data_IF_337968889763
#
_entry.id   IF_337968889763
#
_cell.length_a   1.000
_cell.length_b   1.000
_cell.length_c   1.000
_cell.angle_alpha   90.00
_cell.angle_beta   90.00
_cell.angle_gamma   90.00
#
_symmetry.space_group_name_H-M   'P 1'
#
loop_
_entity.id
_entity.type
_entity.pdbx_description
1 polymer ?
#
# COMPACT_ATOMS: atom_id res chain seq x y z
N UNK A 1 -28.27 -20.35 18.41
CA UNK A 1 -26.94 -19.54 19.35
C UNK A 1 -25.56 -19.28 18.17
N UNK A 2 -25.71 -18.04 17.69
CA UNK A 2 -24.51 -17.92 16.86
C UNK A 2 -23.02 -18.04 17.57
N UNK A 3 -22.62 -19.16 17.13
CA UNK A 3 -20.87 -19.14 17.98
C UNK A 3 -20.11 -18.18 17.94
N UNK A 4 -19.88 -17.56 19.15
CA UNK A 4 -18.87 -16.36 19.49
C UNK A 4 -17.46 -16.35 18.72
N UNK A 5 -17.02 -18.13 17.98
CA UNK A 5 -15.51 -17.97 17.62
C UNK A 5 -16.04 -18.21 16.25
N UNK A 6 -17.29 -17.73 15.58
CA UNK A 6 -17.48 -17.21 13.99
C UNK A 6 -17.55 -15.96 13.85
N UNK A 7 -17.90 -15.35 15.00
CA UNK A 7 -17.92 -13.70 14.51
C UNK A 7 -16.64 -13.36 14.92
N UNK A 8 -15.60 -13.53 15.65
CA UNK A 8 -14.81 -13.02 15.74
C UNK A 8 -13.34 -13.56 14.64
N UNK A 9 -13.70 -14.77 14.33
CA UNK A 9 -12.92 -15.12 12.85
C UNK A 9 -13.55 -14.70 11.65
N UNK A 10 -14.84 -14.11 11.71
CA UNK A 10 -15.10 -13.29 10.07
C UNK A 10 -14.41 -11.79 10.55
N UNK A 11 -14.10 -11.67 11.46
CA UNK A 11 -14.02 -10.08 11.89
C UNK A 11 -12.45 -9.95 11.49
N UNK A 12 -11.66 -10.77 12.01
CA UNK A 12 -10.40 -10.82 12.03
C UNK A 12 -10.20 -10.96 9.83
N UNK A 13 -10.74 -12.25 9.40
CA UNK A 13 -11.16 -12.11 7.85
C UNK A 13 -11.18 -11.01 7.35
N UNK A 14 -11.76 -9.79 7.95
CA UNK A 14 -12.17 -9.18 6.82
C UNK A 14 -11.14 -7.62 7.02
N UNK A 15 -10.36 -7.55 8.57
CA UNK A 15 -9.32 -7.13 8.48
C UNK A 15 -8.29 -7.13 7.97
N UNK A 16 -7.86 -8.65 7.97
CA UNK A 16 -6.85 -9.16 7.16
C UNK A 16 -7.38 -8.80 5.65
N UNK A 17 -8.27 -9.38 5.05
CA UNK A 17 -8.59 -8.76 3.67
C UNK A 17 -8.30 -7.12 3.62
N UNK A 18 -8.96 -6.61 4.34
CA UNK A 18 -8.67 -5.07 4.29
C UNK A 18 -7.47 -4.60 3.83
N UNK A 19 -6.37 -4.95 4.90
CA UNK A 19 -5.05 -4.62 4.83
C UNK A 19 -4.80 -5.51 3.41
N UNK A 20 -4.39 -6.06 3.33
CA UNK A 20 -3.68 -6.73 2.05
C UNK A 20 -4.36 -6.43 0.40
N UNK A 21 -5.61 -6.29 0.95
CA UNK A 21 -6.06 -5.81 -0.47
C UNK A 21 -5.66 -4.28 -0.82
N UNK A 22 -5.82 -3.29 0.33
CA UNK A 22 -5.39 -1.87 0.14
C UNK A 22 -4.04 -2.04 -0.08
N UNK A 23 -2.87 -2.77 0.87
CA UNK A 23 -1.61 -2.89 0.65
C UNK A 23 -1.26 -3.43 -0.95
N UNK A 24 -1.74 -3.98 -1.19
CA UNK A 24 -1.81 -4.80 -3.11
C UNK A 24 -1.88 -3.26 -3.62
N UNK A 25 -3.56 -2.54 -3.60
CA UNK A 25 -3.51 -1.69 -4.62
C UNK A 25 -2.24 -0.35 -4.28
N UNK A 26 -1.62 -0.22 -2.82
CA UNK A 26 -0.92 0.86 -2.99
C UNK A 26 0.41 0.76 -3.44
N UNK A 27 0.69 -0.72 -3.45
CA UNK A 27 2.07 -1.20 -4.47
C UNK A 27 1.86 -1.51 -5.99
N UNK A 28 0.59 -1.52 -6.51
CA UNK A 28 0.43 -1.43 -7.64
C UNK A 28 0.05 -0.02 -8.89
N UNK A 29 -0.30 0.89 -7.78
CA UNK A 29 -0.01 2.01 -7.87
C UNK A 29 1.29 2.77 -7.57
N UNK A 30 2.12 2.01 -7.17
CA UNK A 30 3.74 2.92 -6.81
C UNK A 30 3.82 2.04 -8.14
N UNK A 31 3.84 0.98 -8.44
CA UNK A 31 5.06 0.25 -9.69
C UNK A 31 4.82 0.92 -10.76
N UNK A 32 3.47 0.97 -11.55
CA UNK A 32 2.98 1.45 -12.60
C UNK A 32 3.38 2.85 -12.67
N UNK A 33 3.56 4.00 -11.49
CA UNK A 33 3.44 5.08 -12.16
C UNK A 33 4.54 5.58 -11.45
N UNK A 34 5.58 5.12 -10.93
CA UNK A 34 7.10 5.48 -9.99
C UNK A 34 8.14 4.70 -10.46
N UNK A 35 8.20 3.75 -10.25
CA UNK A 35 8.70 2.44 -10.27
C UNK A 35 9.22 1.78 -11.92
N UNK A 36 7.93 1.57 -12.59
CA UNK A 36 8.45 1.25 -14.07
C UNK A 36 8.63 2.16 -15.39
N UNK A 37 8.44 3.61 -15.12
CA UNK A 37 8.88 4.56 -16.24
C UNK A 37 10.39 5.12 -15.42
N UNK A 38 10.76 4.45 -14.53
CA UNK A 38 12.36 5.12 -14.16
C UNK A 38 13.21 3.95 -14.56
N UNK A 39 12.57 2.71 -15.16
CA UNK A 39 13.84 1.97 -15.82
C UNK A 39 14.12 2.03 -17.28
N UNK A 40 13.65 2.99 -17.68
CA UNK A 40 13.93 3.54 -18.98
C UNK A 40 15.20 4.78 -18.40
N UNK A 41 15.44 4.93 -17.65
CA UNK A 41 16.58 5.76 -17.01
C UNK A 41 17.63 5.29 -16.05
N UNK A 42 18.05 3.93 -16.43
CA UNK A 42 18.78 3.52 -15.87
C UNK A 42 19.46 2.53 -16.62
N UNK A 43 20.69 3.18 -17.47
CA UNK A 43 22.11 2.54 -18.45
C UNK A 43 23.10 2.61 -17.30
N UNK A 44 23.88 2.78 -16.62
CA UNK A 44 24.65 2.32 -15.71
C UNK A 44 24.38 1.28 -14.78
N UNK A 45 25.07 0.22 -14.50
CA UNK A 45 24.63 -0.91 -13.59
C UNK A 45 23.58 -1.52 -13.77
N UNK A 46 22.64 -1.96 -15.10
CA UNK A 46 21.15 -2.20 -15.27
C UNK A 46 20.90 -3.58 -14.68
N UNK A 47 21.99 -3.97 -14.70
CA UNK A 47 22.03 -5.75 -14.60
C UNK A 47 21.93 -5.88 -13.04
N UNK A 48 22.66 -4.95 -12.39
CA UNK A 48 22.96 -4.88 -10.64
C UNK A 48 21.46 -4.66 -10.19
N UNK A 49 20.70 -3.30 -10.67
CA UNK A 49 19.29 -2.70 -10.69
C UNK A 49 18.41 -3.72 -10.54
N UNK A 50 18.64 -4.14 -12.14
CA UNK A 50 17.60 -5.32 -12.14
C UNK A 50 17.38 -6.48 -11.45
N UNK A 51 18.69 -7.46 -11.24
CA UNK A 51 19.14 -8.19 -9.38
C UNK A 51 18.12 -7.96 -8.52
N UNK A 52 18.60 -6.73 -7.94
CA UNK A 52 18.23 -5.84 -6.94
C UNK A 52 17.01 -6.08 -6.96
N UNK A 53 16.04 -5.30 -7.96
CA UNK A 53 14.66 -5.46 -8.11
C UNK A 53 14.13 -6.82 -7.74
N UNK A 54 14.31 -7.45 -8.99
CA UNK A 54 13.78 -9.10 -8.97
C UNK A 54 14.10 -9.98 -7.61
N UNK A 55 15.18 -9.55 -6.84
CA UNK A 55 15.34 -10.40 -5.58
C UNK A 55 14.24 -9.20 -4.31
N UNK A 56 14.51 -8.08 -4.47
CA UNK A 56 13.30 -7.32 -3.49
C UNK A 56 11.97 -7.58 -3.13
N UNK A 57 11.63 -7.71 -4.78
CA UNK A 57 10.05 -8.11 -5.44
C UNK A 57 9.37 -9.25 -5.01
N UNK A 58 10.17 -10.11 -4.42
CA UNK A 58 9.49 -11.62 -3.86
C UNK A 58 8.70 -10.84 -2.81
N UNK A 59 9.73 -10.11 -2.10
CA UNK A 59 9.07 -9.91 -0.33
C UNK A 59 8.10 -8.84 -0.35
N UNK A 60 8.30 -8.07 -1.30
CA UNK A 60 7.40 -6.31 -1.57
C UNK A 60 6.44 -6.70 -2.00
N UNK A 61 6.39 -7.02 -3.24
CA UNK A 61 5.17 -7.58 -4.24
C UNK A 61 4.62 -9.08 -4.37
N UNK A 62 5.12 -9.71 -4.58
CA UNK A 62 4.85 -11.05 -4.84
C UNK A 62 3.97 -12.30 -3.41
N UNK A 63 5.02 -12.21 -3.04
CA UNK A 63 4.52 -12.68 -1.45
C UNK A 63 3.04 -12.38 -1.40
N UNK A 64 3.47 -11.04 -0.82
CA UNK A 64 1.83 -9.99 -0.88
C UNK A 64 0.98 -9.92 -1.55
N UNK A 65 0.93 -10.19 -3.32
CA UNK A 65 -0.07 -10.30 -4.26
C UNK A 65 -0.94 -11.48 -3.62
N UNK A 66 0.05 -13.08 -3.46
CA UNK A 66 -0.17 -14.24 -2.96
C UNK A 66 -1.35 -14.51 -1.49
N UNK A 67 -0.81 -13.82 -1.11
CA UNK A 67 -1.34 -13.49 0.62
C UNK A 67 -2.66 -12.76 0.46
N UNK A 68 -2.98 -11.80 -0.69
CA UNK A 68 -3.97 -10.85 -0.62
C UNK A 68 -4.51 -12.16 -1.13
N UNK A 69 -4.28 -13.03 -2.28
CA UNK A 69 -5.47 -13.97 -2.77
C UNK A 69 -5.81 -15.08 -1.86
N UNK A 70 -4.75 -15.22 -1.09
CA UNK A 70 -5.43 -16.36 -0.08
C UNK A 70 -6.68 -15.77 0.83
N UNK A 71 -6.49 -14.31 0.83
CA UNK A 71 -7.08 -13.33 2.04
C UNK A 71 -8.26 -13.67 1.73
N UNK A 72 -8.54 -13.43 0.01
CA UNK A 72 -10.09 -12.91 -0.34
C UNK A 72 -10.44 -14.60 -0.36
N UNK A 73 -9.73 -15.93 -0.91
CA UNK A 73 -10.38 -16.96 -0.62
C UNK A 73 -10.76 -17.37 0.60
N UNK A 74 -10.21 -17.03 1.29
CA UNK A 74 -10.56 -17.26 3.09
C UNK A 74 -12.38 -16.50 3.45
N UNK A 75 -12.13 -15.59 3.24
CA UNK A 75 -13.26 -14.98 2.76
C UNK A 75 -14.71 -15.98 2.23
N UNK A 76 -14.70 -16.99 1.95
CA UNK A 76 -15.40 -17.96 1.10
C UNK A 76 -16.10 -18.42 2.09
N UNK A 77 -15.38 -19.11 2.97
CA UNK A 77 -15.99 -19.45 4.34
C UNK A 77 -15.90 -18.67 5.59
N UNK A 78 -15.41 -17.73 5.38
CA UNK A 78 -15.49 -16.32 6.95
C UNK A 78 -16.48 -15.25 6.71
N UNK A 79 -16.82 -15.01 5.41
CA UNK A 79 -17.05 -13.85 5.29
C UNK A 79 -19.13 -14.41 6.15
N UNK A 80 -19.31 -13.48 6.86
CA UNK A 80 -20.50 -13.73 7.36
C UNK A 80 -21.99 -13.20 5.64
N UNK A 81 -22.82 -14.51 6.39
CA UNK A 81 -23.98 -14.06 5.51
C UNK A 81 -24.49 -13.58 4.87
N UNK A 82 -24.73 -11.96 6.11
CA UNK A 82 -25.24 -11.18 4.99
C UNK A 82 -24.47 -10.09 4.18
N UNK A 83 -23.47 -10.49 3.97
CA UNK A 83 -22.53 -10.45 2.58
C UNK A 83 -22.64 -11.27 1.53
N UNK A 84 -22.59 -10.38 0.13
CA UNK A 84 -22.92 -11.25 -1.67
C UNK A 84 -22.08 -11.89 -1.32
N UNK A 85 -22.32 -13.54 -1.84
CA UNK A 85 -21.33 -14.18 -1.49
C UNK A 85 -21.09 -13.65 -3.52
N UNK A 86 -21.88 -13.51 -4.03
CA UNK A 86 -21.12 -13.02 -5.29
C UNK A 86 -20.15 -11.99 -5.41
N UNK A 87 -20.22 -11.14 -4.76
CA UNK A 87 -19.17 -10.35 -4.32
C UNK A 87 -18.12 -10.44 -3.88
N UNK A 88 -17.77 -11.85 -2.82
CA UNK A 88 -16.69 -12.52 -2.48
C UNK A 88 -15.98 -13.22 -3.48
N UNK A 89 -17.06 -14.25 -4.38
CA UNK A 89 -16.06 -14.73 -5.94
C UNK A 89 -15.98 -13.37 -6.53
N UNK A 90 -16.25 -12.91 -7.00
CA UNK A 90 -15.99 -11.68 -8.34
C UNK A 90 -14.63 -11.37 -7.43
N UNK A 91 -14.37 -11.27 -5.98
CA UNK A 91 -13.25 -10.75 -5.24
C UNK A 91 -11.94 -11.84 -5.44
N UNK A 92 -12.18 -12.72 -5.25
CA UNK A 92 -11.30 -14.18 -5.84
C UNK A 92 -11.17 -13.92 -7.01
N UNK A 93 -11.86 -13.95 -7.93
CA UNK A 93 -11.76 -14.23 -9.52
C UNK A 93 -10.78 -12.68 -9.97
N UNK A 94 -10.91 -11.50 -9.43
CA UNK A 94 -9.86 -10.08 -9.66
C UNK A 94 -9.02 -10.73 -8.68
N UNK A 95 -8.65 -11.29 -7.63
CA UNK A 95 -7.38 -11.29 -7.78
C UNK A 95 -6.56 -12.42 -7.86
N UNK A 96 -6.95 -13.39 -8.18
CA UNK A 96 -6.34 -14.33 -9.09
C UNK A 96 -5.53 -13.90 -10.93
N UNK A 97 -6.89 -12.87 -11.41
CA UNK A 97 -6.33 -12.21 -12.27
C UNK A 97 -5.10 -11.80 -12.04
N UNK A 98 -4.82 -10.74 -10.84
CA UNK A 98 -3.72 -10.05 -10.14
C UNK A 98 -2.49 -10.86 -10.27
N UNK A 99 -2.75 -12.09 -9.74
CA UNK A 99 -1.50 -12.92 -8.71
C UNK A 99 -0.58 -13.51 -10.23
N UNK A 100 -1.72 -14.03 -11.06
CA UNK A 100 -1.30 -14.66 -12.64
C UNK A 100 -0.78 -13.78 -13.70
N UNK A 101 -0.81 -12.48 -13.81
CA UNK A 101 -0.65 -11.55 -14.24
C UNK A 101 0.80 -11.65 -13.56
N UNK A 102 1.26 -10.99 -12.55
CA UNK A 102 1.80 -10.91 -11.71
C UNK A 102 3.55 -11.72 -12.05
N UNK A 103 2.64 -13.22 -11.88
CA UNK A 103 3.88 -14.26 -11.83
C UNK A 103 4.29 -14.65 -13.45
N UNK A 104 3.11 -14.45 -14.18
CA UNK A 104 3.45 -15.22 -15.56
C UNK A 104 3.76 -14.05 -16.43
N UNK A 105 2.84 -12.77 -16.41
CA UNK A 105 3.31 -11.34 -17.44
C UNK A 105 4.21 -10.55 -16.50
N UNK A 106 4.30 -10.08 -15.21
CA UNK A 106 5.30 -9.14 -14.90
C UNK A 106 7.05 -9.70 -14.30
N UNK A 107 6.47 -10.92 -13.67
CA UNK A 107 8.06 -11.36 -13.50
C UNK A 107 8.85 -11.94 -14.64
N UNK A 108 8.35 -12.46 -15.47
CA UNK A 108 8.86 -13.01 -16.63
C UNK A 108 10.08 -11.91 -17.17
N UNK A 109 8.94 -10.16 -17.68
CA UNK A 109 9.50 -9.42 -17.95
C UNK A 109 11.28 -8.68 -17.41
N UNK A 110 10.65 -8.95 -15.79
CA UNK A 110 11.70 -8.26 -15.44
C UNK A 110 13.04 -9.36 -14.89
N UNK A 111 12.89 -10.49 -15.06
CA UNK A 111 13.49 -11.49 -15.19
C UNK A 111 14.38 -11.31 -16.76
N UNK A 112 13.40 -11.39 -18.21
CA UNK A 112 14.11 -11.04 -19.06
C UNK A 112 15.01 -9.82 -19.21
N UNK A 113 14.98 -8.66 -18.44
CA UNK A 113 15.48 -7.62 -18.55
C UNK A 113 17.19 -7.35 -18.09
N UNK A 114 16.83 -8.69 -17.06
CA UNK A 114 18.06 -9.18 -16.20
C UNK A 114 18.91 -9.74 -17.03
N UNK A 115 18.35 -10.12 -18.12
CA UNK A 115 19.76 -10.82 -19.05
C UNK A 115 19.78 -10.02 -20.33
N UNK A 116 18.62 -9.29 -20.98
CA UNK A 116 18.52 -8.65 -22.59
C UNK A 116 18.69 -7.17 -22.31
N UNK A 117 19.10 -6.86 -20.91
CA UNK A 117 18.45 -5.20 -20.78
C UNK A 117 17.35 -4.38 -21.10
N UNK A 118 17.08 -3.30 -20.63
CA UNK A 118 16.21 -2.62 -21.33
C UNK A 118 15.80 -2.62 -22.34
N UNK A 119 14.23 -2.85 -22.06
CA UNK A 119 13.32 -2.84 -23.59
C UNK A 119 12.06 -2.13 -23.26
N UNK A 120 12.06 -0.70 -24.60
CA UNK A 120 11.02 0.07 -24.48
C UNK A 120 9.41 -0.78 -25.41
N UNK A 121 9.56 -1.45 -25.60
CA UNK A 121 8.35 -2.39 -25.91
C UNK A 121 7.65 -3.16 -24.60
N UNK A 122 9.09 -4.12 -24.34
CA UNK A 122 8.17 -5.01 -23.33
C UNK A 122 8.00 -3.92 -22.00
N UNK A 123 8.47 -2.83 -21.50
CA UNK A 123 7.68 -1.59 -20.59
C UNK A 123 6.38 -1.00 -20.71
N UNK A 124 6.38 -0.44 -22.45
CA UNK A 124 5.30 -0.43 -22.94
C UNK A 124 3.99 -1.56 -22.19
N UNK A 125 4.78 -3.14 -23.10
CA UNK A 125 3.72 -4.26 -22.96
C UNK A 125 2.85 -4.36 -21.59
N UNK A 126 4.39 -4.23 -20.69
CA UNK A 126 4.62 -4.12 -18.77
C UNK A 126 3.77 -3.32 -18.25
N UNK A 127 3.36 -1.89 -18.85
CA UNK A 127 2.48 -0.81 -18.59
C UNK A 127 0.99 -1.03 -18.72
N UNK A 128 0.70 -1.44 -19.53
CA UNK A 128 -0.16 -2.23 -20.21
C UNK A 128 -0.81 -3.12 -19.54
N UNK A 129 -0.23 -4.04 -19.40
CA UNK A 129 -0.86 -5.97 -18.62
C UNK A 129 -1.16 -5.27 -17.19
N UNK A 130 0.04 -4.28 -16.51
CA UNK A 130 -0.17 -3.77 -15.26
C UNK A 130 -1.61 -2.78 -14.94
N UNK A 131 -1.71 -2.01 -15.92
CA UNK A 131 -3.26 -1.04 -16.15
C UNK A 131 -4.27 -2.04 -15.86
N UNK A 132 -4.66 -2.83 -17.21
CA UNK A 132 -5.46 -3.84 -17.15
C UNK A 132 -5.67 -5.01 -16.62
N UNK A 133 -4.73 -5.96 -15.69
CA UNK A 133 -4.88 -6.66 -15.04
C UNK A 133 -3.92 -6.23 -13.26
N UNK A 134 -3.79 -5.16 -13.25
CA UNK A 134 -3.19 -5.60 -11.74
C UNK A 134 -4.32 -4.63 -11.21
N UNK A 135 -4.11 -2.71 -11.85
CA UNK A 135 -4.97 -1.73 -11.69
C UNK A 135 -6.27 -1.70 -11.40
N UNK A 136 -6.99 -1.71 -12.96
CA UNK A 136 -8.14 -1.96 -12.49
C UNK A 136 -8.93 -3.38 -11.86
N UNK A 137 -8.32 -4.63 -11.81
CA UNK A 137 -8.89 -5.70 -11.02
C UNK A 137 -8.75 -5.09 -9.39
N UNK A 138 -7.38 -4.76 -8.77
CA UNK A 138 -7.21 -4.14 -7.62
C UNK A 138 -8.19 -2.93 -7.01
N UNK A 139 -8.21 -2.03 -7.88
CA UNK A 139 -9.56 -0.97 -7.92
C UNK A 139 -10.72 -1.61 -7.25
N UNK A 140 -11.04 -2.56 -8.58
CA UNK A 140 -12.64 -3.29 -8.51
C UNK A 140 -12.79 -4.33 -6.96
N UNK A 141 -12.02 -5.22 -6.34
CA UNK A 141 -11.37 -5.29 -5.05
C UNK A 141 -11.51 -4.36 -3.88
N UNK A 142 -10.55 -3.24 -4.32
CA UNK A 142 -11.29 -2.07 -3.40
C UNK A 142 -12.85 -1.51 -2.95
N UNK A 143 -13.33 -1.01 -4.33
CA UNK A 143 -14.94 -1.13 -4.15
C UNK A 143 -15.31 -2.09 -3.46
N UNK A 144 -15.37 -3.85 -4.04
CA UNK A 144 -16.39 -4.71 -2.92
C UNK A 144 -15.85 -4.12 -1.97
N UNK A 145 -14.14 -4.58 -1.67
CA UNK A 145 -14.03 -4.06 -0.01
C UNK A 145 -14.79 -3.06 0.76
N UNK A 146 -14.75 -1.76 0.25
CA UNK A 146 -15.34 -0.52 0.54
C UNK A 146 -16.92 -0.95 0.54
N UNK A 147 -17.52 -1.85 -0.13
CA UNK A 147 -19.08 -2.18 -0.17
C UNK A 147 -19.19 -2.97 1.37
N UNK A 148 -18.48 -4.16 1.75
CA UNK A 148 -18.38 -4.47 2.74
C UNK A 148 -18.14 -3.80 4.22
N UNK A 149 -16.96 -3.33 3.77
CA UNK A 149 -16.81 -2.23 5.27
C UNK A 149 -18.23 -1.42 5.60
N UNK A 150 -18.93 -0.98 4.37
CA UNK A 150 -19.90 -0.09 4.41
C UNK A 150 -21.07 -1.00 5.31
N UNK A 151 -21.34 -2.18 4.63
CA UNK A 151 -22.04 -3.03 5.18
C UNK A 151 -21.95 -3.89 6.47
N UNK A 152 -20.52 -3.48 7.22
CA UNK A 152 -19.84 -3.96 8.27
C UNK A 152 -20.25 -2.53 9.56
N UNK A 153 -20.41 -1.54 9.01
CA UNK A 153 -20.41 -0.55 9.99
C UNK A 153 -21.78 0.15 9.78
N UNK A 154 -22.78 -0.68 9.23
CA UNK A 154 -24.25 -0.20 9.09
C UNK A 154 -24.76 1.01 10.07
N UNK A 155 -24.39 0.41 11.77
CA UNK A 155 -25.22 1.04 12.53
C UNK A 155 -23.97 2.19 12.90
N UNK A 156 -23.35 2.76 12.31
CA UNK A 156 -22.17 3.73 12.46
C UNK A 156 -22.63 5.00 12.29
N UNK A 157 -22.97 6.22 12.48
CA UNK A 157 -23.23 7.51 12.15
C UNK A 157 -22.92 7.71 10.28
N UNK A 158 -23.74 8.28 9.39
CA UNK A 158 -23.12 7.92 8.22
C UNK A 158 -21.76 8.87 8.28
N UNK A 159 -21.89 10.36 8.87
CA UNK A 159 -20.42 10.59 8.79
C UNK A 159 -18.82 10.11 9.51
N UNK A 160 -19.62 10.00 10.74
CA UNK A 160 -18.73 8.95 10.97
C UNK A 160 -18.22 7.58 10.57
N UNK A 161 -18.70 7.43 10.02
CA UNK A 161 -18.50 5.34 9.05
C UNK A 161 -17.70 6.32 8.05
N UNK A 162 -17.92 7.22 7.11
CA UNK A 162 -16.79 7.78 5.87
C UNK A 162 -15.59 8.16 6.40
N UNK A 163 -15.20 8.85 7.30
CA UNK A 163 -14.10 9.42 8.23
C UNK A 163 -13.72 8.54 8.60
N UNK A 164 -13.97 7.10 9.34
CA UNK A 164 -13.38 5.83 9.56
C UNK A 164 -13.03 5.27 8.04
N UNK A 165 -13.84 5.07 7.56
CA UNK A 165 -13.98 4.28 5.87
C UNK A 165 -12.26 5.00 5.25
N UNK A 166 -11.96 6.07 5.17
CA UNK A 166 -11.29 7.23 4.90
C UNK A 166 -10.05 6.64 5.62
N UNK A 167 -9.94 6.75 7.12
CA UNK A 167 -8.50 6.57 7.20
C UNK A 167 -8.09 5.30 7.43
N UNK A 168 -9.30 4.04 7.32
CA UNK A 168 -8.58 2.58 6.90
C UNK A 168 -8.46 2.45 5.67
N UNK A 169 -8.76 3.22 4.74
CA UNK A 169 -7.83 3.12 2.77
C UNK A 169 -6.90 3.79 2.53
N UNK A 170 -6.70 4.99 3.06
CA UNK A 170 -5.27 5.81 3.19
C UNK A 170 -4.18 5.31 3.80
N UNK A 171 -4.83 4.41 5.21
CA UNK A 171 -3.58 3.80 6.30
C UNK A 171 -2.95 2.69 5.51
N UNK A 172 -4.05 1.76 4.75
CA UNK A 172 -3.69 0.43 4.82
C UNK A 172 -3.06 0.76 3.18
N UNK A 173 -3.65 1.46 2.26
CA UNK A 173 -3.05 2.14 1.05
C UNK A 173 -1.43 2.49 1.10
N UNK A 174 -1.33 3.23 2.09
CA UNK A 174 -0.37 3.89 2.91
C UNK A 174 0.94 2.85 2.94
N UNK A 175 0.78 1.69 3.46
CA UNK A 175 0.98 0.64 3.73
C UNK A 175 2.18 -0.11 2.55
N UNK A 176 1.41 -0.02 1.44
CA UNK A 176 2.01 -0.32 0.67
C UNK A 176 3.01 0.66 -0.53
N UNK A 177 2.43 1.60 -0.61
CA UNK A 177 3.35 2.81 -0.69
C UNK A 177 4.69 2.81 -0.15
N UNK A 178 4.68 2.87 1.42
CA UNK A 178 5.61 3.14 2.06
C UNK A 178 6.69 2.05 2.15
N UNK A 179 5.87 0.33 1.62
CA UNK A 179 6.58 -0.72 1.31
C UNK A 179 7.63 -0.60 0.22
N UNK A 180 6.92 0.04 -0.73
CA UNK A 180 7.59 0.21 -2.24
C UNK A 180 8.72 1.17 -1.61
N UNK A 181 8.67 2.30 -1.87
CA UNK A 181 9.59 3.90 -0.57
C UNK A 181 10.94 3.37 -0.37
N UNK A 182 10.29 2.15 0.90
CA UNK A 182 11.50 1.85 1.89
C UNK A 182 12.40 1.05 1.93
N UNK A 183 11.47 -0.35 0.69
CA UNK A 183 12.01 -1.27 1.21
C UNK A 183 12.40 -1.74 -0.55
N UNK A 184 12.08 -0.91 -1.67
CA UNK A 184 12.44 -1.25 -2.77
C UNK A 184 13.46 0.01 -3.48
N UNK A 185 12.56 0.99 -3.54
CA UNK A 185 13.38 2.15 -4.41
C UNK A 185 14.55 2.42 -3.57
N UNK A 186 15.06 2.77 -2.13
CA UNK A 186 15.98 2.87 -1.43
C UNK A 186 16.72 2.31 -1.64
N UNK A 187 17.20 0.92 -1.75
CA UNK A 187 18.09 -0.21 -2.26
C UNK A 187 18.16 0.03 -3.98
N UNK A 188 17.24 0.25 -4.47
CA UNK A 188 17.35 0.61 -5.83
C UNK A 188 18.61 2.16 -6.59
N UNK A 189 18.28 2.73 -5.50
CA UNK A 189 19.05 4.16 -5.88
C UNK A 189 20.31 3.80 -5.42
N UNK A 190 21.01 2.69 -4.56
CA UNK A 190 21.99 2.48 -4.17
C UNK A 190 23.09 1.95 -5.39
N UNK A 191 22.25 1.46 -6.54
CA UNK A 191 22.49 1.14 -7.82
C UNK A 191 22.42 1.49 -8.89
N UNK A 192 22.01 2.55 -8.78
CA UNK A 192 21.89 4.02 -9.98
C UNK A 192 23.21 4.36 -10.20
N UNK A 193 23.77 4.34 -11.09
CA UNK A 193 24.96 5.55 -11.59
C UNK A 193 24.96 6.85 -11.43
N UNK A 194 26.07 7.52 -11.33
CA UNK A 194 25.82 8.66 -11.13
C UNK A 194 25.40 10.00 -12.47
N UNK A 195 25.49 9.41 -13.77
CA UNK A 195 25.60 10.22 -14.97
C UNK A 195 23.42 9.88 -15.25
N UNK A 196 23.10 8.55 -15.22
CA UNK A 196 21.41 8.74 -14.89
C UNK A 196 21.11 9.33 -13.80
N UNK A 197 21.15 9.72 -12.46
CA UNK A 197 20.48 9.50 -11.52
C UNK A 197 19.91 11.30 -11.42
N UNK A 198 19.98 12.03 -12.41
CA UNK A 198 19.45 13.00 -12.35
C UNK A 198 17.84 13.00 -13.09
N UNK A 199 18.13 12.12 -14.38
CA UNK A 199 17.22 11.58 -15.31
C UNK A 199 15.92 10.53 -14.82
N UNK A 200 16.69 9.88 -13.73
CA UNK A 200 16.00 8.85 -12.78
C UNK A 200 15.13 9.08 -11.55
N UNK A 201 15.73 10.43 -10.72
CA UNK A 201 15.17 10.61 -9.66
C UNK A 201 13.98 11.96 -10.40
N UNK A 202 13.96 12.41 -11.90
CA UNK A 202 13.00 13.60 -11.53
C UNK A 202 11.62 12.09 -12.84
N UNK A 203 12.02 11.27 -12.66
CA UNK A 203 10.90 10.35 -13.60
C UNK A 203 10.35 9.19 -12.57
N UNK A 204 8.82 9.10 -12.23
CA UNK A 204 7.68 10.26 -13.02
C UNK A 204 7.63 11.62 -12.67
N UNK A 205 7.23 12.89 -13.00
CA UNK A 205 7.14 14.11 -12.24
C UNK A 205 6.53 14.23 -10.80
N UNK A 206 7.57 14.98 -9.87
CA UNK A 206 7.41 15.01 -8.60
C UNK A 206 5.71 14.85 -8.15
N UNK A 207 4.71 15.74 -8.77
CA UNK A 207 3.25 15.84 -8.96
C UNK A 207 2.81 14.54 -8.72
N UNK A 208 2.76 13.05 -9.70
CA UNK A 208 2.41 12.18 -9.60
C UNK A 208 3.27 11.36 -8.16
N UNK A 209 4.05 11.14 -7.62
CA UNK A 209 4.63 10.99 -6.36
C UNK A 209 3.47 11.45 -5.31
N UNK A 210 3.73 12.86 -5.43
CA UNK A 210 2.99 14.05 -4.34
C UNK A 210 1.63 13.43 -4.26
N UNK A 211 0.69 13.16 -5.46
CA UNK A 211 -0.62 12.29 -5.63
C UNK A 211 -0.38 10.83 -4.51
N UNK A 212 0.13 10.13 -5.51
CA UNK A 212 0.23 8.81 -5.22
C UNK A 212 0.93 8.14 -3.66
N UNK A 213 1.74 9.14 -2.93
CA UNK A 213 2.45 8.75 -2.19
C UNK A 213 2.14 9.91 -0.74
N UNK A 214 2.57 11.50 -0.97
CA UNK A 214 2.16 12.10 -0.09
C UNK A 214 1.35 12.40 0.20
N UNK A 215 -0.05 12.34 -0.21
CA UNK A 215 -1.46 12.55 0.27
C UNK A 215 -1.60 11.74 0.63
N UNK A 216 -2.02 10.36 0.69
CA UNK A 216 -1.84 9.09 1.04
C UNK A 216 -1.43 9.20 2.49
N UNK A 217 -0.06 9.43 2.24
CA UNK A 217 0.26 9.07 4.00
C UNK A 217 -0.33 10.85 5.06
N UNK A 218 -0.22 11.76 4.30
CA UNK A 218 -0.91 12.70 5.54
C UNK A 218 -1.94 13.55 5.34
N UNK A 219 -2.95 13.23 4.09
CA UNK A 219 -3.98 13.70 4.32
C UNK A 219 -4.87 13.23 5.68
N UNK A 220 -4.57 11.96 6.31
CA UNK A 220 -5.10 11.53 7.23
C UNK A 220 -5.33 12.46 8.75
N UNK A 221 -4.34 13.52 8.66
CA UNK A 221 -4.19 14.34 9.68
C UNK A 221 -5.66 15.17 9.99
N UNK A 222 -6.46 15.46 8.63
CA UNK A 222 -7.30 16.31 8.38
C UNK A 222 -8.63 15.53 9.09
N UNK A 223 -8.69 13.97 8.78
CA UNK A 223 -9.38 13.19 8.91
C UNK A 223 -9.59 12.41 10.61
N UNK A 224 -8.38 13.04 11.22
CA UNK A 224 -8.62 12.39 12.60
C UNK A 224 -8.86 13.81 13.47
N UNK A 225 -8.76 14.96 12.91
CA UNK A 225 -9.12 16.02 13.80
C UNK A 225 -10.62 16.02 13.63
N UNK A 226 -11.09 15.40 12.54
CA UNK A 226 -12.59 15.76 12.75
C UNK A 226 -12.92 14.27 13.48
N UNK A 227 -12.38 12.91 13.71
CA UNK A 227 -12.77 11.63 14.25
C UNK A 227 -12.52 12.00 15.73
N UNK A 228 -11.75 12.81 16.13
CA UNK A 228 -12.12 12.85 17.51
C UNK A 228 -12.92 13.21 18.17
N UNK A 229 -14.13 14.28 17.37
CA UNK A 229 -15.16 14.34 17.74
C UNK A 229 -16.12 13.41 17.20
N UNK A 230 -16.08 12.58 15.38
CA UNK A 230 -16.99 12.29 15.30
C UNK A 230 -16.54 10.55 14.78
N UNK A 231 -15.71 9.93 15.96
CA UNK A 231 -15.67 8.71 15.23
C UNK A 231 -17.03 7.92 15.77
N UNK A 232 -16.52 6.35 14.88
CA UNK A 232 -17.92 5.65 15.87
C UNK A 232 -17.40 5.18 17.59
N UNK A 233 -18.21 5.41 18.30
CA UNK A 233 -18.28 5.51 19.68
C UNK A 233 -17.61 4.40 20.22
N UNK A 234 -17.42 2.93 19.77
CA UNK A 234 -16.70 2.45 20.00
C UNK A 234 -14.59 2.22 19.95
N UNK A 235 -14.45 3.19 18.96
CA UNK A 235 -13.57 3.69 19.53
C UNK A 235 -12.83 4.78 20.42
N UNK A 236 -12.12 3.98 20.87
CA UNK A 236 -11.56 5.17 22.04
C UNK A 236 -10.84 6.48 21.78
N UNK A 237 -10.89 7.49 22.48
CA UNK A 237 -10.03 8.95 22.27
C UNK A 237 -8.62 8.60 22.57
N UNK A 238 -8.46 7.44 23.06
CA UNK A 238 -6.90 7.68 23.23
C UNK A 238 -5.90 6.75 21.78
N UNK A 239 -6.68 5.92 21.38
CA UNK A 239 -6.36 5.48 20.08
C UNK A 239 -6.18 6.65 18.48
N UNK A 240 -7.41 7.53 18.49
CA UNK A 240 -7.55 8.40 17.78
C UNK A 240 -6.21 9.77 17.90
N UNK A 241 -6.07 10.14 19.33
CA UNK A 241 -4.72 10.87 19.44
C UNK A 241 -3.67 10.02 19.55
N UNK A 242 -3.06 9.12 19.48
CA UNK A 242 -2.28 8.08 19.50
C UNK A 242 -1.86 8.45 17.85
N UNK A 243 -2.69 7.38 17.43
CA UNK A 243 -2.74 7.47 15.49
C UNK A 243 -2.40 9.32 14.88
N UNK A 244 -3.20 10.41 15.29
CA UNK A 244 -3.08 11.92 15.09
C UNK A 244 -1.19 12.30 15.52
N UNK A 245 -1.19 11.85 16.80
CA UNK A 245 0.26 12.35 17.36
C UNK A 245 1.11 11.54 16.56
N UNK A 246 1.40 10.31 15.97
CA UNK A 246 2.36 9.70 15.51
C UNK A 246 2.24 10.16 13.92
N UNK A 247 1.18 10.24 13.10
CA UNK A 247 1.17 11.14 11.93
C UNK A 247 1.63 12.47 11.59
N UNK A 248 1.04 13.32 12.92
CA UNK A 248 2.33 14.38 13.27
C UNK A 248 3.55 14.29 13.33
N UNK A 249 4.09 13.47 13.77
CA UNK A 249 5.73 12.95 14.14
C UNK A 249 5.92 12.77 12.22
N UNK A 250 5.80 11.62 12.29
CA UNK A 250 5.99 11.24 10.36
C UNK A 250 6.11 12.81 9.20
N UNK A 251 4.74 14.02 9.88
CA UNK A 251 4.74 14.99 8.93
C UNK A 251 6.19 15.35 9.43
N UNK A 252 6.60 15.80 10.19
CA UNK A 252 7.26 16.84 11.34
C UNK A 252 8.90 16.44 10.43
N UNK A 253 9.20 15.34 11.09
CA UNK A 253 10.39 14.81 10.84
C UNK A 253 10.78 14.83 9.34
N UNK A 254 9.55 14.50 8.81
CA UNK A 254 9.94 14.20 6.81
C UNK A 254 10.29 15.64 6.77
N UNK A 255 9.08 16.91 6.80
CA UNK A 255 9.46 18.01 6.55
C UNK A 255 10.66 19.14 6.93
N UNK A 256 10.87 18.57 8.26
CA UNK A 256 12.29 19.26 9.33
C UNK A 256 13.73 18.60 8.80
N UNK A 257 13.70 17.60 8.59
CA UNK A 257 14.49 16.44 8.35
C UNK A 257 14.48 15.75 6.95
N UNK A 258 13.62 14.85 6.70
CA UNK A 258 13.88 14.29 5.39
C UNK A 258 14.09 14.97 4.09
N UNK A 259 13.00 15.94 4.09
CA UNK A 259 13.25 17.15 3.03
C UNK A 259 14.39 17.72 2.74
N UNK A 260 15.15 18.42 3.66
CA UNK A 260 16.08 19.50 3.46
C UNK A 260 17.17 18.74 3.41
N UNK A 261 17.66 18.01 4.39
CA UNK A 261 18.74 17.18 4.46
C UNK A 261 19.04 15.78 3.70
N UNK A 262 18.16 15.37 2.66
CA UNK A 262 18.12 14.42 2.08
C UNK A 262 17.85 14.45 0.13
N UNK A 263 16.01 14.97 0.27
CA UNK A 263 15.37 14.77 -0.62
C UNK A 263 16.10 15.93 -1.58
N UNK A 264 16.33 17.11 -0.65
CA UNK A 264 16.53 18.22 -1.77
C UNK A 264 17.81 18.01 -2.16
N UNK A 265 18.99 18.04 -1.44
CA UNK A 265 20.18 17.72 -2.16
C UNK A 265 20.35 16.24 -3.34
N UNK A 266 19.28 15.46 -2.91
CA UNK A 266 19.50 14.16 -3.56
C UNK A 266 18.87 14.74 -5.12
N UNK A 267 17.77 15.84 -5.13
CA UNK A 267 17.20 16.28 -6.35
C UNK A 267 17.96 16.68 -7.38
N UNK A 268 19.64 16.98 -6.76
CA UNK A 268 20.51 17.91 -7.39
C UNK A 268 21.80 16.99 -7.84
N UNK A 269 21.79 15.97 -7.34
CA UNK A 269 22.90 15.62 -7.14
C UNK A 269 23.02 13.86 -6.81
N UNK A 270 23.55 13.53 -7.21
CA UNK A 270 24.05 11.60 -7.01
C UNK A 270 25.01 11.50 -5.61
N UNK A 271 24.70 11.35 -4.73
CA UNK A 271 25.52 11.19 -3.54
C UNK A 271 25.37 9.57 -3.20
N UNK A 272 25.87 8.52 -2.97
CA UNK A 272 25.45 7.19 -2.28
C UNK A 272 25.23 7.14 -0.92
N UNK A 273 26.57 7.73 -0.33
CA UNK A 273 26.42 7.92 1.01
C UNK A 273 25.34 8.87 1.30
N UNK A 274 24.67 9.80 0.97
CA UNK A 274 23.65 10.35 1.55
C UNK A 274 22.21 9.43 1.11
N UNK A 275 22.29 8.18 0.20
CA UNK A 275 21.02 7.28 0.38
C UNK A 275 21.07 6.24 1.27
N UNK A 276 22.55 5.72 1.52
CA UNK A 276 22.81 4.91 2.57
C UNK A 276 22.14 4.96 3.60
N UNK A 277 22.47 6.44 3.97
CA UNK A 277 21.92 7.58 5.41
C UNK A 277 20.75 7.28 5.19
N UNK A 278 19.92 8.36 4.16
CA UNK A 278 18.18 8.31 4.16
C UNK A 278 17.70 6.64 4.66
N UNK A 279 18.55 5.34 3.80
CA UNK A 279 17.64 4.42 4.09
C UNK A 279 17.42 4.03 5.57
N UNK A 280 18.81 4.28 6.07
CA UNK A 280 19.11 3.67 8.11
C UNK A 280 17.94 4.51 8.32
N UNK A 281 18.40 6.08 8.36
CA UNK A 281 17.13 7.08 8.97
C UNK A 281 16.10 7.25 8.68
N UNK A 282 15.68 6.35 7.62
CA UNK A 282 13.93 5.98 7.17
C UNK A 282 13.57 5.07 8.21
N UNK A 283 14.78 3.91 8.22
CA UNK A 283 14.45 2.51 8.89
C UNK A 283 14.29 3.13 10.65
N UNK A 284 15.35 3.73 11.39
CA UNK A 284 15.33 4.11 12.23
C UNK A 284 13.79 4.98 12.79
N UNK A 285 14.43 6.48 12.04
CA UNK A 285 12.86 7.23 12.53
C UNK A 285 11.36 7.11 11.80
N UNK A 286 11.32 6.60 10.70
CA UNK A 286 9.91 6.79 10.14
C UNK A 286 9.38 5.47 10.52
N UNK A 287 10.33 4.58 9.64
CA UNK A 287 9.40 2.80 9.91
C UNK A 287 8.82 2.43 11.16
N UNK A 288 9.21 2.73 12.13
CA UNK A 288 8.52 2.14 13.28
C UNK A 288 7.52 2.88 13.92
N UNK A 289 7.18 4.30 14.08
CA UNK A 289 6.03 4.96 13.80
C UNK A 289 5.45 4.76 12.76
N UNK A 290 5.04 4.14 11.48
CA UNK A 290 4.37 3.73 10.62
C UNK A 290 3.97 2.46 11.05
N UNK A 291 4.98 1.63 11.39
CA UNK A 291 3.99 -0.16 11.60
C UNK A 291 3.36 0.37 12.82
N UNK A 292 3.71 1.46 13.33
CA UNK A 292 2.08 1.91 14.60
C UNK A 292 0.91 2.15 14.39
N UNK A 293 1.03 3.03 13.41
CA UNK A 293 0.04 3.43 12.88
C UNK A 293 -1.14 2.49 12.07
N UNK A 294 -0.36 1.53 11.49
CA UNK A 294 -0.77 0.12 10.96
C UNK A 294 -1.72 -0.22 12.03
N UNK A 295 -0.62 -0.82 13.10
CA UNK A 295 -1.36 -1.46 14.40
C UNK A 295 -2.51 -0.93 15.08
N UNK A 296 -2.26 0.67 14.62
CA UNK A 296 -3.74 1.73 15.71
C UNK A 296 -4.69 1.45 14.51
N UNK A 297 -4.86 1.45 13.50
CA UNK A 297 -5.67 1.52 12.74
C UNK A 297 -6.48 0.17 12.81
N UNK A 298 -5.68 -1.22 12.77
CA UNK A 298 -6.14 -2.38 12.95
C UNK A 298 -7.17 -2.52 14.31
N UNK A 299 -5.78 -2.06 15.42
CA UNK A 299 -7.37 -2.08 16.71
C UNK A 299 -8.30 -1.25 16.84
N UNK A 300 -8.39 -0.12 16.45
CA UNK A 300 -9.66 0.83 15.74
C UNK A 300 -10.95 -0.13 15.43
N UNK A 301 -10.17 -0.68 14.53
CA UNK A 301 -10.86 -1.62 13.58
C UNK A 301 -11.60 -2.83 14.64
N UNK A 302 -10.83 -3.37 14.94
CA UNK A 302 -11.14 -4.51 16.13
C UNK A 302 -11.91 -4.04 17.32
N UNK A 303 -11.80 -2.99 17.68
CA UNK A 303 -12.97 -2.39 18.30
C UNK A 303 -14.65 -2.34 18.31
N UNK A 304 -14.57 -1.88 17.33
CA UNK A 304 -15.87 -1.83 16.79
C UNK A 304 -16.99 -3.22 16.24
N UNK A 305 -17.88 -3.06 16.98
CA UNK A 305 -19.07 -4.27 17.41
C UNK A 305 -20.20 -3.85 17.01
N UNK A 306 -19.81 -4.52 15.94
CA UNK A 306 -21.10 -4.02 14.69
C UNK A 306 -22.66 -5.10 14.93
N UNK A 307 -24.02 -4.35 15.43
CA UNK A 307 -24.82 -5.28 15.75
C UNK A 307 -25.19 -6.53 14.29
N UNK A 308 -24.88 -6.20 13.18
CA UNK A 308 -25.11 -7.60 12.36
C UNK A 308 -24.86 -8.51 12.60
N UNK A 309 -24.02 -8.98 13.25
CA UNK A 309 -22.73 -9.69 13.73
C UNK A 309 -23.35 -10.61 14.94
N UNK A 310 -24.83 -9.96 15.36
CA UNK A 310 -24.72 -10.55 16.70
C UNK A 310 -26.26 -10.87 16.60
N UNK A 311 -27.04 -10.97 15.57
CA UNK A 311 -28.30 -10.75 15.02
C UNK A 311 -28.55 -12.42 14.06
N UNK A 312 -27.27 -13.22 14.01
CA UNK A 312 -27.46 -15.00 13.38
C UNK A 312 -27.30 -15.63 14.77
#
# INVERSE_FOLDING_TARGET
>A
MSDKSTTTAAKWALLIYSILTLRHFGIAMMLQFIMNPQFANVHENFLLYTKTYNSLMIWVGYVPAVLMLLSAISMIWLAPNFFPKKAVYVSVVLGMISVVTTLWVMMPIYKQWAITGYNAAQNQHLLSQTLYFQIIPSALQVVILISFLHTYLQDVKRVAKWIFLLVVVLNFYNMGTTSIEGSLAYPLWETVGAKDWLAYRQTPPNILFGIMFVFAAFSPIFLLIAMYWRRPKEIPKYLVTSYLLLVFYLFVITLLYFVPDFQVPLNNVHSLPLIKKLGTDDLIYRAPAGLALQVIVAWMFLKIKPSILNND
#
